data_IF_177120460724
#
_entry.id   IF_177120460724
#
_cell.length_a   1.000
_cell.length_b   1.000
_cell.length_c   1.000
_cell.angle_alpha   90.00
_cell.angle_beta   90.00
_cell.angle_gamma   90.00
#
_symmetry.space_group_name_H-M   'P 1'
#
loop_
_entity.id
_entity.type
_entity.pdbx_description
1 polymer ?
#
# COMPACT_ATOMS: atom_id res chain seq x y z
N UNK A 1 4.79 -28.74 -9.25
CA UNK A 1 5.51 -29.87 -8.32
C UNK A 1 5.37 -29.42 -7.14
N UNK A 2 5.35 -28.00 -6.35
CA UNK A 2 5.53 -27.33 -5.77
C UNK A 2 3.99 -26.59 -5.19
N UNK A 3 3.26 -26.53 -6.07
CA UNK A 3 1.81 -26.80 -5.81
C UNK A 3 0.73 -27.77 -5.51
N UNK A 4 1.55 -28.94 -6.46
CA UNK A 4 1.04 -30.03 -6.11
C UNK A 4 1.11 -30.77 -4.35
N UNK A 5 2.79 -30.48 -4.17
CA UNK A 5 3.23 -30.70 -2.94
C UNK A 5 2.28 -29.86 -1.93
N UNK A 6 1.53 -28.41 -1.76
CA UNK A 6 1.03 -27.77 -0.99
C UNK A 6 -0.32 -28.46 -1.30
N UNK A 7 -0.81 -28.53 -2.29
CA UNK A 7 -1.90 -28.97 -2.59
C UNK A 7 -2.34 -30.34 -1.48
N UNK A 8 -1.03 -30.99 -1.71
CA UNK A 8 -1.59 -32.46 -1.20
C UNK A 8 -1.33 -32.42 0.50
N UNK A 9 -1.26 -31.56 1.15
CA UNK A 9 -1.58 -31.13 2.66
C UNK A 9 -2.67 -30.17 2.81
N UNK A 10 -3.27 -30.07 1.69
CA UNK A 10 -4.76 -29.19 2.11
C UNK A 10 -4.81 -28.10 1.84
N UNK A 11 -3.33 -27.27 1.81
CA UNK A 11 -3.62 -25.91 1.33
C UNK A 11 -3.28 -25.31 0.15
N UNK A 12 -3.56 -23.99 0.10
CA UNK A 12 -3.68 -23.34 -1.10
C UNK A 12 -2.11 -22.52 -1.36
N UNK A 13 -1.92 -22.36 -2.76
CA UNK A 13 -0.78 -21.49 -2.58
C UNK A 13 -0.85 -19.83 -3.20
N UNK A 14 0.15 -19.17 -2.50
CA UNK A 14 0.36 -17.64 -2.71
C UNK A 14 1.73 -17.72 -3.57
N UNK A 15 1.59 -17.25 -4.18
CA UNK A 15 3.12 -16.48 -4.88
C UNK A 15 3.14 -14.99 -5.10
N UNK A 16 4.56 -14.64 -5.69
CA UNK A 16 4.62 -13.33 -5.84
C UNK A 16 4.55 -13.19 -7.50
N UNK A 17 4.25 -12.36 -7.67
CA UNK A 17 3.61 -11.86 -9.57
C UNK A 17 4.95 -12.60 -10.44
N UNK A 18 6.12 -12.90 -10.34
CA UNK A 18 7.04 -13.43 -10.73
C UNK A 18 6.11 -15.04 -11.06
N UNK A 19 5.40 -15.39 -10.24
CA UNK A 19 4.98 -16.73 -10.33
C UNK A 19 3.87 -16.98 -11.92
N UNK A 20 3.28 -15.92 -12.43
CA UNK A 20 2.54 -15.96 -13.20
C UNK A 20 2.98 -15.78 -14.75
N UNK A 21 4.29 -15.85 -14.88
CA UNK A 21 4.77 -16.55 -16.15
C UNK A 21 4.50 -18.03 -16.44
N UNK A 22 4.56 -18.54 -15.11
CA UNK A 22 4.70 -20.28 -15.41
C UNK A 22 3.32 -20.59 -15.59
N UNK A 23 3.59 -21.75 -16.76
CA UNK A 23 2.06 -22.12 -17.76
C UNK A 23 1.00 -22.92 -17.19
N UNK A 24 0.93 -23.22 -15.84
CA UNK A 24 0.44 -24.26 -15.28
C UNK A 24 0.13 -23.72 -14.06
N UNK A 25 -0.07 -23.04 -13.84
CA UNK A 25 -0.56 -22.20 -12.41
C UNK A 25 -1.92 -22.81 -12.27
N UNK A 26 -2.50 -23.42 -10.85
CA UNK A 26 -3.73 -23.49 -10.15
C UNK A 26 -4.24 -22.53 -10.43
N UNK A 27 -5.37 -22.09 -10.68
CA UNK A 27 -6.71 -21.19 -10.54
C UNK A 27 -6.91 -20.39 -9.52
N UNK A 28 -6.72 -21.22 -8.11
CA UNK A 28 -6.75 -20.88 -7.24
C UNK A 28 -5.63 -20.41 -6.61
N UNK A 29 -4.02 -19.91 -7.23
CA UNK A 29 -3.32 -19.77 -6.59
C UNK A 29 -3.56 -18.19 -6.19
N UNK A 30 -3.40 -17.21 -4.89
CA UNK A 30 -2.84 -16.02 -5.06
C UNK A 30 -1.45 -15.42 -5.26
N UNK A 31 -1.41 -14.36 -6.05
CA UNK A 31 -0.34 -14.19 -6.61
C UNK A 31 -0.89 -12.24 -5.50
N UNK A 32 0.56 -12.15 -4.84
CA UNK A 32 1.04 -11.11 -5.01
C UNK A 32 1.95 -9.89 -5.99
N UNK A 33 0.73 -9.01 -6.56
CA UNK A 33 1.34 -7.71 -7.35
C UNK A 33 1.72 -6.85 -6.64
N UNK A 34 3.65 -7.36 -6.83
CA UNK A 34 3.88 -5.85 -5.86
C UNK A 34 4.91 -5.22 -7.09
N UNK A 35 5.73 -5.54 -7.78
CA UNK A 35 6.22 -4.70 -8.75
C UNK A 35 5.64 -3.07 -9.05
N UNK A 36 4.17 -3.30 -9.53
CA UNK A 36 3.73 -2.59 -10.88
C UNK A 36 2.19 -3.13 -10.92
N UNK A 37 1.48 -1.77 -11.17
CA UNK A 37 -0.03 -2.23 -11.62
C UNK A 37 0.00 -3.52 -13.24
N UNK A 38 0.85 -3.28 -13.75
CA UNK A 38 0.78 -4.34 -14.67
C UNK A 38 0.80 -5.78 -14.68
N UNK A 39 2.01 -5.89 -13.63
CA UNK A 39 1.88 -7.27 -13.36
C UNK A 39 0.30 -7.31 -12.38
N UNK A 40 -0.37 -6.76 -11.51
CA UNK A 40 -1.97 -6.79 -11.23
C UNK A 40 -3.03 -7.34 -12.48
N UNK A 41 -2.27 -6.27 -13.50
CA UNK A 41 -3.70 -7.04 -14.50
C UNK A 41 -2.73 -7.91 -15.69
N UNK A 42 -1.64 -8.21 -15.52
CA UNK A 42 -1.37 -9.83 -15.44
C UNK A 42 -2.39 -11.26 -15.15
N UNK A 43 -1.70 -10.98 -13.56
CA UNK A 43 -2.49 -11.98 -13.06
C UNK A 43 -4.01 -12.02 -13.11
N UNK A 44 -4.80 -10.71 -12.96
CA UNK A 44 -6.07 -10.59 -13.06
C UNK A 44 -6.31 -11.14 -14.19
N UNK A 45 -5.54 -10.77 -15.42
CA UNK A 45 -6.05 -11.28 -17.01
C UNK A 45 -5.79 -13.39 -17.24
N UNK A 46 -5.01 -13.46 -16.36
CA UNK A 46 -4.32 -14.66 -16.42
C UNK A 46 -5.52 -15.90 -15.54
N UNK A 47 -6.55 -14.96 -14.66
CA UNK A 47 -7.57 -15.77 -14.33
C UNK A 47 -6.97 -16.13 -12.81
N UNK A 48 -6.03 -15.67 -12.56
CA UNK A 48 -5.97 -15.83 -10.94
C UNK A 48 -6.38 -14.91 -10.28
N UNK A 49 -6.44 -15.02 -8.71
CA UNK A 49 -7.03 -14.33 -7.53
C UNK A 49 -5.67 -13.31 -7.40
N UNK A 50 -5.91 -11.67 -6.75
CA UNK A 50 -4.42 -11.15 -6.32
C UNK A 50 -4.95 -10.08 -5.50
N UNK A 51 -3.82 -10.10 -4.79
CA UNK A 51 -3.59 -9.02 -3.73
C UNK A 51 -2.87 -7.96 -4.66
N UNK A 52 -3.20 -7.05 -4.39
CA UNK A 52 -2.80 -5.84 -5.14
C UNK A 52 -1.61 -4.81 -4.17
N UNK A 53 -0.29 -4.88 -4.53
CA UNK A 53 0.50 -4.14 -3.53
C UNK A 53 1.83 -3.34 -4.74
N UNK A 54 1.43 -2.74 -5.93
CA UNK A 54 2.31 -1.94 -6.78
C UNK A 54 3.35 -1.16 -5.77
N UNK A 55 4.65 -1.56 -5.94
CA UNK A 55 5.28 -0.84 -4.79
C UNK A 55 5.50 0.53 -4.93
N UNK A 56 4.92 1.58 -5.67
CA UNK A 56 4.59 2.74 -6.06
C UNK A 56 3.72 3.60 -5.52
N UNK A 57 3.09 2.73 -4.38
CA UNK A 57 1.38 3.30 -4.06
C UNK A 57 2.11 2.73 -2.84
N UNK A 58 2.49 0.83 -2.42
CA UNK A 58 1.73 0.35 -1.46
C UNK A 58 3.16 -0.42 -0.41
N UNK A 59 4.48 0.44 -1.51
CA UNK A 59 5.50 0.02 0.15
C UNK A 59 6.15 1.58 0.43
N UNK A 60 6.11 1.00 1.69
CA UNK A 60 6.05 1.53 2.93
C UNK A 60 7.40 1.92 3.45
N UNK A 61 8.28 1.17 3.25
CA UNK A 61 10.05 1.74 2.68
C UNK A 61 10.43 2.58 1.50
N UNK A 62 9.42 3.29 1.04
CA UNK A 62 10.05 3.81 0.27
C UNK A 62 9.73 5.48 0.77
N UNK A 63 10.65 6.56 0.57
CA UNK A 63 10.72 7.90 1.18
C UNK A 63 9.22 8.68 1.09
N UNK A 64 8.89 9.06 1.70
CA UNK A 64 8.16 10.52 1.64
C UNK A 64 7.92 11.29 1.13
N UNK A 65 8.82 12.08 1.58
CA UNK A 65 10.09 13.06 1.02
C UNK A 65 11.23 13.16 0.70
N UNK A 66 11.56 13.59 -0.09
CA UNK A 66 13.38 14.13 -0.23
C UNK A 66 14.09 14.06 1.02
N UNK A 67 14.20 14.11 2.37
CA UNK A 67 14.72 14.48 3.28
C UNK A 67 14.73 13.09 4.16
N UNK A 68 13.18 12.25 3.88
CA UNK A 68 12.93 10.97 4.74
C UNK A 68 14.21 10.08 4.50
N UNK A 69 14.21 9.17 5.50
CA UNK A 69 14.76 8.04 5.12
C UNK A 69 13.93 7.13 4.27
N UNK A 70 14.49 5.88 3.58
CA UNK A 70 13.49 5.23 2.61
C UNK A 70 14.28 4.96 1.31
N UNK A 71 14.08 3.60 0.74
CA UNK A 71 13.98 3.37 -0.91
C UNK A 71 13.56 4.56 -1.47
N UNK A 72 14.13 4.40 -3.21
CA UNK A 72 13.47 5.46 -3.95
C UNK A 72 12.97 5.22 -5.20
N UNK A 73 13.35 3.96 -5.46
CA UNK A 73 13.44 2.72 -6.68
C UNK A 73 11.99 3.13 -7.21
N UNK A 74 11.11 2.63 -6.73
CA UNK A 74 9.62 3.11 -6.81
C UNK A 74 8.86 4.86 -6.77
N UNK A 75 9.73 5.70 -6.78
CA UNK A 75 9.46 6.97 -6.16
C UNK A 75 9.37 7.34 -4.72
N UNK A 76 8.52 8.25 -4.53
CA UNK A 76 7.76 9.01 -3.65
C UNK A 76 6.61 8.23 -3.34
N UNK A 77 6.34 7.73 -2.09
CA UNK A 77 5.09 6.67 -1.40
C UNK A 77 4.91 7.72 -0.36
N UNK A 78 3.82 9.02 -0.22
CA UNK A 78 3.80 9.77 0.84
C UNK A 78 2.02 9.34 1.08
N UNK A 79 1.90 9.95 2.34
CA UNK A 79 -0.03 9.34 2.41
C UNK A 79 -0.90 9.49 1.43
N UNK A 80 -0.96 10.62 0.87
CA UNK A 80 -1.74 11.14 -0.35
C UNK A 80 -1.77 10.18 -1.39
N UNK A 81 -0.82 9.62 -1.85
CA UNK A 81 0.26 8.63 -2.85
C UNK A 81 -0.36 7.46 -2.36
N UNK A 82 -0.45 7.02 -1.26
CA UNK A 82 -1.31 5.63 -0.88
C UNK A 82 -2.75 5.69 -0.63
N UNK A 83 -3.17 6.96 -0.35
CA UNK A 83 -4.59 7.28 -0.40
C UNK A 83 -5.35 6.84 -1.91
N UNK A 84 -4.47 7.68 -2.61
CA UNK A 84 -4.76 8.11 -4.28
C UNK A 84 -4.66 6.73 -5.27
N UNK A 85 -3.96 5.40 -4.40
CA UNK A 85 -4.79 4.37 -4.95
C UNK A 85 -5.97 3.77 -5.66
N UNK A 86 -6.38 3.11 -6.13
CA UNK A 86 -7.46 3.11 -6.23
C UNK A 86 -7.30 1.09 -7.25
N UNK A 87 -7.50 0.56 -7.03
CA UNK A 87 -7.57 -0.75 -7.60
C UNK A 87 -8.55 -0.68 -9.40
N UNK A 88 -9.77 0.06 -9.25
CA UNK A 88 -10.45 0.27 -10.02
C UNK A 88 -9.85 1.12 -11.42
N UNK A 89 -9.03 1.84 -11.08
CA UNK A 89 -8.43 2.72 -12.03
C UNK A 89 -7.49 2.00 -13.23
N UNK A 90 -7.25 1.01 -12.40
CA UNK A 90 -6.28 0.23 -13.38
C UNK A 90 -6.63 -1.33 -13.54
N UNK A 91 -8.18 -1.58 -13.74
CA UNK A 91 -8.47 -3.14 -14.05
C UNK A 91 -10.15 -2.65 -14.21
N UNK A 92 -10.51 -3.23 -15.47
CA UNK A 92 -11.37 -3.55 -16.04
C UNK A 92 -12.70 -4.14 -14.95
N UNK A 93 -13.82 -4.03 -14.62
CA UNK A 93 -14.81 -4.46 -14.04
C UNK A 93 -15.01 -6.23 -13.19
N UNK A 94 -14.71 -6.53 -14.37
CA UNK A 94 -14.66 -7.98 -14.58
C UNK A 94 -13.11 -8.54 -14.02
N UNK A 95 -11.90 -7.83 -14.17
CA UNK A 95 -10.66 -7.74 -13.35
C UNK A 95 -10.60 -7.83 -12.01
N UNK A 96 -11.86 -6.41 -11.87
CA UNK A 96 -11.51 -6.09 -10.57
C UNK A 96 -11.95 -7.21 -9.55
N UNK A 97 -13.05 -8.10 -9.83
CA UNK A 97 -13.23 -9.27 -9.39
C UNK A 97 -12.86 -10.53 -8.82
N UNK A 98 -11.35 -10.11 -9.43
CA UNK A 98 -9.95 -11.13 -9.07
C UNK A 98 -9.44 -10.60 -8.06
N UNK A 99 -9.38 -9.27 -7.74
CA UNK A 99 -8.93 -8.78 -6.56
C UNK A 99 -9.20 -9.11 -5.34
N UNK A 100 -8.42 -9.71 -4.35
CA UNK A 100 -8.66 -10.35 -2.78
C UNK A 100 -8.91 -8.58 -1.89
N UNK A 101 -7.97 -7.71 -2.45
CA UNK A 101 -7.63 -6.78 -1.52
C UNK A 101 -6.48 -6.20 -2.06
N UNK A 102 -5.79 -5.15 -0.92
CA UNK A 102 -4.64 -4.63 -1.14
C UNK A 102 -3.63 -4.46 0.19
N UNK A 103 -2.23 -4.52 0.12
CA UNK A 103 -1.63 -4.96 1.39
C UNK A 103 -0.32 -3.89 1.23
N UNK A 104 0.51 -3.67 1.87
CA UNK A 104 1.13 -2.89 2.43
C UNK A 104 2.58 -3.98 2.40
N UNK A 105 3.89 -3.29 1.89
CA UNK A 105 4.99 -4.45 2.39
C UNK A 105 6.10 -3.16 3.33
N UNK A 106 7.09 -3.61 3.68
CA UNK A 106 7.57 -2.88 4.55
C UNK A 106 9.00 -3.59 4.79
N UNK A 107 10.13 -3.38 3.96
CA UNK A 107 11.23 -4.13 3.51
C UNK A 107 12.28 -3.39 4.69
N UNK A 108 13.15 -4.22 5.67
CA UNK A 108 13.94 -4.23 6.87
C UNK A 108 15.19 -3.72 6.71
N UNK A 109 16.19 -3.59 4.86
CA UNK A 109 17.34 -2.98 4.69
C UNK A 109 17.68 -1.80 5.12
N UNK A 110 16.76 -1.24 5.49
CA UNK A 110 17.30 0.63 5.78
C UNK A 110 16.68 0.62 7.55
N UNK A 111 16.47 -0.79 8.36
CA UNK A 111 15.69 -0.34 9.64
C UNK A 111 17.49 -0.91 10.29
N UNK A 112 17.74 0.55 10.59
CA UNK A 112 18.74 0.14 11.50
C UNK A 112 18.13 0.41 13.54
N UNK A 113 16.75 1.23 13.46
CA UNK A 113 16.40 1.05 14.81
C UNK A 113 15.09 0.52 14.57
N UNK A 114 14.52 -1.26 14.66
CA UNK A 114 13.31 -1.41 13.79
C UNK A 114 12.26 -0.72 14.27
N UNK A 115 11.92 -1.26 15.56
CA UNK A 115 10.64 -0.84 16.21
C UNK A 115 10.07 0.89 16.20
N UNK A 116 10.74 1.88 16.54
CA UNK A 116 10.31 3.19 16.20
C UNK A 116 10.79 3.27 14.81
N UNK A 117 11.45 2.98 13.53
CA UNK A 117 11.56 3.80 12.35
C UNK A 117 10.36 2.84 11.56
N UNK A 118 10.00 1.40 12.08
CA UNK A 118 9.27 1.06 11.17
C UNK A 118 7.81 1.56 11.43
N UNK A 119 7.42 2.13 12.87
CA UNK A 119 6.10 2.68 13.03
C UNK A 119 6.44 3.78 12.22
N UNK A 120 7.43 4.78 12.79
CA UNK A 120 7.43 6.02 11.53
C UNK A 120 6.97 5.87 10.06
N UNK A 121 7.77 5.27 9.45
CA UNK A 121 7.39 4.63 8.11
C UNK A 121 6.13 3.94 7.83
N UNK A 122 5.64 3.32 8.78
CA UNK A 122 4.10 2.85 8.74
C UNK A 122 3.35 4.02 8.80
N UNK A 123 3.05 4.67 9.40
CA UNK A 123 2.29 5.63 10.04
C UNK A 123 2.51 7.16 9.60
N UNK A 124 1.66 7.74 9.23
CA UNK A 124 -0.12 7.41 8.92
C UNK A 124 -0.15 6.65 7.46
N UNK A 125 0.51 6.59 6.95
CA UNK A 125 0.25 5.78 5.49
C UNK A 125 -0.41 4.46 5.21
N UNK A 126 -0.29 3.40 6.74
CA UNK A 126 -1.34 2.13 6.90
C UNK A 126 -2.51 2.89 7.23
N UNK A 127 -2.47 3.81 7.61
CA UNK A 127 -4.36 3.99 8.05
C UNK A 127 -4.55 4.87 6.35
N UNK A 128 -4.23 4.63 5.88
CA UNK A 128 -4.87 5.73 4.33
C UNK A 128 -5.32 4.31 3.68
N UNK A 129 -3.96 2.89 4.04
CA UNK A 129 -4.40 2.03 2.79
C UNK A 129 -5.25 1.34 3.61
N UNK A 130 -5.39 1.09 4.97
CA UNK A 130 -6.68 0.92 5.53
C UNK A 130 -8.08 1.48 4.80
N UNK A 131 -8.03 2.54 4.74
CA UNK A 131 -9.37 3.22 4.30
C UNK A 131 -9.53 2.87 3.07
N UNK A 132 -8.30 2.77 1.72
CA UNK A 132 -8.50 1.85 0.04
C UNK A 132 -9.44 0.67 0.51
N UNK A 133 -8.64 0.33 1.22
CA UNK A 133 -9.20 -1.29 1.69
C UNK A 133 -10.17 -1.52 2.24
N UNK A 134 -11.09 -0.71 3.25
CA UNK A 134 -12.33 -0.80 3.56
C UNK A 134 -13.18 0.15 2.61
N UNK A 135 -13.23 1.14 2.60
CA UNK A 135 -14.02 2.34 2.23
C UNK A 135 -14.47 2.24 0.39
N UNK A 136 -15.66 2.11 -0.16
CA UNK A 136 -15.62 1.70 -1.23
C UNK A 136 -15.16 3.47 -2.22
N UNK A 137 -14.60 3.20 -3.48
CA UNK A 137 -14.19 4.36 -4.29
C UNK A 137 -14.83 5.72 -3.76
N UNK A 138 -16.29 5.46 -4.65
CA UNK A 138 -17.42 6.37 -4.37
C UNK A 138 -17.91 7.47 -3.03
N UNK A 139 -17.25 6.48 -2.42
CA UNK A 139 -17.59 7.35 -0.87
C UNK A 139 -16.10 7.75 -0.25
N UNK A 140 -14.89 7.62 -0.51
CA UNK A 140 -13.87 8.35 -0.42
C UNK A 140 -13.46 9.61 -0.65
N UNK A 141 -13.50 10.39 1.05
CA UNK A 141 -12.70 11.80 0.84
C UNK A 141 -11.66 12.22 1.19
N UNK A 142 -10.83 12.74 0.42
CA UNK A 142 -9.14 12.96 1.19
C UNK A 142 -9.71 14.01 2.40
N UNK A 143 -10.20 15.01 2.01
CA UNK A 143 -10.51 16.42 3.24
C UNK A 143 -11.39 15.59 4.53
N UNK A 144 -11.97 14.72 4.10
CA UNK A 144 -12.77 13.87 5.11
C UNK A 144 -11.20 12.77 5.88
N UNK A 145 -11.11 12.39 5.41
CA UNK A 145 -10.02 11.33 5.88
C UNK A 145 -9.21 12.05 6.75
N UNK A 146 -8.52 13.13 5.81
CA UNK A 146 -7.06 13.69 6.62
C UNK A 146 -7.74 14.58 7.44
N UNK A 147 -8.95 15.12 7.78
CA UNK A 147 -9.46 15.53 9.21
C UNK A 147 -9.90 14.62 10.38
N UNK A 148 -10.30 13.59 10.04
CA UNK A 148 -9.95 12.36 10.79
C UNK A 148 -9.04 11.88 11.46
N UNK A 149 -7.68 12.02 10.24
CA UNK A 149 -6.80 11.97 11.21
C UNK A 149 -5.94 12.81 11.52
N UNK A 150 -5.73 13.97 11.35
CA UNK A 150 -5.17 14.80 11.94
C UNK A 150 -6.17 15.38 13.29
N UNK A 151 -7.25 15.52 13.33
CA UNK A 151 -8.20 15.63 14.41
C UNK A 151 -8.21 15.39 15.60
N UNK A 152 -7.58 13.67 15.72
CA UNK A 152 -7.58 12.47 17.14
C UNK A 152 -6.52 11.51 16.62
N UNK A 153 -6.73 11.30 15.17
CA UNK A 153 -6.49 9.51 15.28
C UNK A 153 -4.92 9.66 15.26
N UNK A 154 -4.39 10.94 14.83
CA UNK A 154 -2.60 10.94 15.01
C UNK A 154 -2.70 11.31 17.08
N UNK A 155 -3.62 11.77 17.41
CA UNK A 155 -3.40 11.54 19.44
C UNK A 155 -3.40 10.62 19.92
N UNK A 156 -4.40 9.88 19.07
CA UNK A 156 -4.57 8.37 19.46
C UNK A 156 -3.29 7.62 19.58
N UNK A 157 -2.69 7.82 18.17
CA UNK A 157 -1.12 7.05 17.94
C UNK A 157 -0.82 7.35 19.31
N UNK A 158 -0.11 8.55 19.20
CA UNK A 158 0.76 9.09 20.29
C UNK A 158 0.19 8.55 21.47
N UNK A 159 -1.06 8.48 21.96
CA UNK A 159 -1.51 8.12 23.18
C UNK A 159 -0.83 6.35 23.68
N UNK A 160 -1.14 5.42 22.25
CA UNK A 160 -0.62 4.27 22.39
C UNK A 160 1.05 4.23 22.26
N UNK A 161 1.77 5.36 22.27
CA UNK A 161 3.19 5.05 22.02
C UNK A 161 3.58 5.05 20.87
N UNK A 162 2.70 4.56 19.99
CA UNK A 162 3.16 4.64 18.18
C UNK A 162 3.42 5.90 18.01
N UNK A 163 4.85 5.68 17.15
CA UNK A 163 5.42 6.90 16.26
C UNK A 163 5.00 6.90 14.90
N UNK A 164 4.56 8.01 14.51
CA UNK A 164 4.10 8.46 13.45
C UNK A 164 4.93 9.90 12.50
N UNK A 165 4.91 9.93 11.43
CA UNK A 165 5.31 10.83 10.19
C UNK A 165 4.39 12.11 10.45
N UNK A 166 4.19 13.11 11.26
CA UNK A 166 3.90 14.17 11.30
C UNK A 166 3.99 14.86 9.48
N UNK A 167 2.84 15.32 9.28
CA UNK A 167 2.39 15.96 8.20
C UNK A 167 3.70 17.01 8.00
N UNK A 168 4.10 17.99 7.06
CA UNK A 168 4.71 18.61 6.97
C UNK A 168 3.33 20.19 6.96
N UNK A 169 3.71 21.53 7.37
CA UNK A 169 3.33 22.46 7.91
C UNK A 169 2.71 22.97 6.51
N UNK A 170 1.06 23.28 6.72
CA UNK A 170 0.62 23.80 5.71
C UNK A 170 1.37 25.20 5.65
N UNK A 171 1.91 25.87 4.07
CA UNK A 171 2.11 27.26 4.73
C UNK A 171 1.42 27.89 3.67
N UNK A 172 0.82 28.65 3.59
CA UNK A 172 0.52 30.15 2.62
C UNK A 172 1.49 31.21 2.77
N UNK A 173 1.81 31.66 0.90
CA UNK A 173 1.99 33.00 1.34
C UNK A 173 1.56 33.58 0.69
N UNK A 174 1.02 34.81 1.58
CA UNK A 174 -0.14 35.90 1.11
C UNK A 174 0.96 37.19 1.62
N UNK A 175 0.95 38.05 0.48
CA UNK A 175 1.55 39.21 0.69
C UNK A 175 2.77 39.80 1.21
N UNK A 176 3.90 38.98 1.28
CA UNK A 176 4.90 38.97 1.82
C UNK A 176 4.80 38.13 3.72
N UNK A 177 3.75 37.60 3.91
CA UNK A 177 3.59 37.34 5.46
C UNK A 177 3.48 35.93 4.85
N UNK A 178 4.57 34.98 5.71
CA UNK A 178 4.18 33.02 5.43
C UNK A 178 3.22 32.98 7.01
N UNK A 179 1.98 32.46 6.43
CA UNK A 179 1.13 31.86 7.37
C UNK A 179 1.23 30.22 7.69
N UNK A 180 1.39 29.89 8.54
CA UNK A 180 1.33 27.87 8.86
C UNK A 180 0.40 27.82 9.87
#
# INVERSE_FOLDING_TARGET
RLEDLVHSVGKTCAAWNEAVQARNLRPATLIYGWENVDVCRQAAAAGQPVVMMPASYCYIDMKQHPWDRGHTWAGRVDVRRVYDFEPADFLSAERLERVRGVEAAQWAELLNEPERFAEYQGYPRLCALAEVGWTQPGQRDWNDFYRRLTSGHLERLGAMGIRFRMFPPQTEYRSGVVTV
#
